data_IF_845978523863
#
_entry.id   IF_845978523863
#
_cell.length_a   1.000
_cell.length_b   1.000
_cell.length_c   1.000
_cell.angle_alpha   90.00
_cell.angle_beta   90.00
_cell.angle_gamma   90.00
#
_symmetry.space_group_name_H-M   'P 1'
#
loop_
_entity.id
_entity.type
_entity.pdbx_description
1 polymer ?
#
# COMPACT_ATOMS: atom_id res chain seq x y z
N UNK A 1 -22.13 -1.54 4.53
CA UNK A 1 -21.07 -1.38 4.29
C UNK A 1 -20.80 -1.39 3.13
N UNK A 2 -20.18 -1.17 2.12
CA UNK A 2 -19.56 -1.26 0.96
C UNK A 2 -17.80 -1.33 0.60
N UNK A 3 -17.34 -2.04 0.65
CA UNK A 3 -15.88 -1.89 0.78
C UNK A 3 -14.70 -2.99 -0.40
N UNK A 4 -14.63 -1.82 -1.52
CA UNK A 4 -13.50 -2.05 -2.29
C UNK A 4 -12.22 -2.09 -2.19
N UNK A 5 -11.69 -3.49 -2.84
CA UNK A 5 -10.48 -3.46 -2.67
C UNK A 5 -10.00 -2.27 -4.23
N UNK A 6 -8.31 -1.38 -4.14
CA UNK A 6 -7.84 -1.28 -4.89
C UNK A 6 -6.08 -1.80 -5.09
N UNK A 7 -5.72 -2.46 -6.53
CA UNK A 7 -4.40 -2.95 -6.42
C UNK A 7 -4.04 -1.73 -7.22
N UNK A 8 -2.97 -1.75 -7.32
CA UNK A 8 -1.52 -1.31 -8.69
C UNK A 8 -0.84 -2.72 -9.10
N UNK A 9 -0.37 -2.36 -10.39
CA UNK A 9 0.27 -3.20 -10.94
C UNK A 9 0.84 -2.93 -12.39
N UNK A 10 1.76 -3.43 -12.78
CA UNK A 10 2.41 -3.17 -13.97
C UNK A 10 3.49 -4.18 -14.29
N UNK A 11 3.21 -4.51 -15.65
CA UNK A 11 4.52 -5.47 -16.60
C UNK A 11 5.66 -4.82 -17.22
N UNK A 12 6.36 -5.17 -16.58
CA UNK A 12 7.42 -4.20 -17.02
C UNK A 12 8.60 -4.42 -18.26
N UNK A 13 7.52 -6.11 -18.59
CA UNK A 13 7.76 -6.46 -20.08
C UNK A 13 7.37 -5.71 -21.45
N UNK A 14 6.52 -5.03 -20.55
CA UNK A 14 5.23 -4.40 -22.26
C UNK A 14 6.27 -3.70 -22.82
N UNK A 15 6.36 -3.94 -24.24
CA UNK A 15 6.95 -3.04 -25.44
C UNK A 15 6.78 -1.55 -25.10
N UNK A 16 5.83 -1.16 -24.68
CA UNK A 16 5.72 0.24 -25.07
C UNK A 16 5.66 0.88 -24.03
N UNK A 17 5.48 0.11 -22.31
CA UNK A 17 6.10 0.37 -21.08
C UNK A 17 7.22 0.87 -21.23
N UNK A 18 8.44 -0.32 -21.89
CA UNK A 18 9.59 -0.11 -22.30
C UNK A 18 9.78 0.83 -22.49
N UNK A 19 9.05 1.27 -23.78
CA UNK A 19 10.00 2.59 -24.61
C UNK A 19 9.50 3.67 -23.88
N UNK A 20 8.59 3.90 -23.52
CA UNK A 20 7.99 5.04 -22.37
C UNK A 20 9.31 5.45 -21.27
N UNK A 21 9.31 4.35 -20.55
CA UNK A 21 10.18 4.57 -19.87
C UNK A 21 11.95 4.63 -19.92
N UNK A 22 11.81 4.06 -21.25
CA UNK A 22 13.34 4.71 -21.68
C UNK A 22 13.27 6.05 -22.07
N UNK A 23 12.45 6.93 -22.91
CA UNK A 23 12.40 7.79 -22.92
C UNK A 23 12.65 9.08 -21.83
N UNK A 24 11.50 8.23 -20.64
CA UNK A 24 12.06 9.28 -19.54
C UNK A 24 12.66 9.30 -18.67
N UNK A 25 13.58 8.03 -18.40
CA UNK A 25 14.74 7.26 -17.33
C UNK A 25 15.99 8.00 -18.04
N UNK A 26 15.88 8.76 -19.29
CA UNK A 26 17.17 8.65 -20.13
C UNK A 26 18.08 7.46 -19.82
N UNK A 27 19.52 7.47 -19.80
CA UNK A 27 20.61 7.29 -19.76
C UNK A 27 21.26 6.77 -18.16
N UNK A 28 20.09 7.27 -17.39
CA UNK A 28 20.22 6.93 -15.81
C UNK A 28 19.96 5.00 -15.17
N UNK A 29 21.03 4.41 -15.99
CA UNK A 29 21.29 3.45 -15.53
C UNK A 29 21.65 3.30 -13.82
N UNK A 30 20.58 4.01 -13.38
CA UNK A 30 21.41 4.69 -11.87
C UNK A 30 20.13 4.21 -10.83
N UNK A 31 20.67 2.79 -9.96
CA UNK A 31 19.74 1.94 -8.98
C UNK A 31 19.82 2.95 -8.00
N UNK A 32 19.91 4.38 -7.97
CA UNK A 32 19.94 4.88 -6.62
C UNK A 32 18.72 5.80 -6.79
N UNK A 33 18.13 6.23 -8.16
CA UNK A 33 16.85 7.09 -8.28
C UNK A 33 16.08 6.78 -8.32
N UNK A 34 15.26 5.66 -8.13
CA UNK A 34 13.76 5.11 -7.88
C UNK A 34 13.49 4.38 -9.49
N UNK A 35 14.61 3.86 -9.87
CA UNK A 35 14.39 3.39 -11.27
C UNK A 35 15.13 1.60 -11.16
N UNK A 36 14.97 1.23 -9.81
CA UNK A 36 15.48 -0.48 -9.89
C UNK A 36 14.48 -1.32 -10.11
N UNK A 37 15.25 -2.02 -11.00
CA UNK A 37 13.94 -3.28 -11.57
C UNK A 37 13.35 -3.97 -10.78
N UNK A 38 13.68 -4.18 -9.61
CA UNK A 38 12.56 -4.42 -8.44
C UNK A 38 11.40 -3.92 -7.85
N UNK A 39 11.37 -2.91 -8.40
CA UNK A 39 10.23 -1.94 -8.50
C UNK A 39 8.72 -2.12 -9.50
N UNK A 40 9.99 -2.65 -10.40
CA UNK A 40 8.68 -3.16 -11.51
C UNK A 40 8.58 -4.48 -11.80
N UNK A 41 9.17 -5.36 -11.26
CA UNK A 41 9.39 -7.06 -11.57
C UNK A 41 7.56 -7.33 -11.24
N UNK A 42 7.52 -8.36 -12.32
CA UNK A 42 5.93 -8.77 -11.95
C UNK A 42 6.23 -10.18 -11.59
N UNK A 43 5.93 -10.78 -10.76
CA UNK A 43 6.66 -12.24 -9.50
C UNK A 43 5.38 -12.97 -10.57
N UNK A 44 4.36 -12.52 -11.37
CA UNK A 44 3.78 -13.79 -11.43
C UNK A 44 3.14 -14.02 -10.30
N UNK A 45 2.87 -13.35 -9.16
CA UNK A 45 2.00 -13.49 -8.34
C UNK A 45 0.38 -13.59 -8.24
N UNK A 46 0.18 -12.56 -9.01
CA UNK A 46 -0.98 -11.28 -8.95
C UNK A 46 -2.25 -12.68 -9.53
N UNK A 47 -2.16 -13.82 -10.06
CA UNK A 47 -3.41 -14.52 -9.95
C UNK A 47 -3.56 -15.26 -8.85
N UNK A 48 -2.49 -15.55 -7.41
CA UNK A 48 -2.93 -15.81 -6.17
C UNK A 48 -3.49 -14.62 -5.32
N UNK A 49 -3.16 -13.55 -6.15
CA UNK A 49 -4.15 -12.50 -5.21
C UNK A 49 -5.57 -12.39 -5.67
N UNK A 50 -5.54 -12.80 -6.59
CA UNK A 50 -6.90 -12.85 -7.20
C UNK A 50 -7.99 -13.72 -6.37
N UNK A 51 -6.80 -15.01 -6.27
CA UNK A 51 -7.61 -16.38 -5.73
C UNK A 51 -8.00 -16.31 -4.15
N UNK A 52 -6.32 -15.37 -4.03
CA UNK A 52 -6.85 -15.03 -2.43
C UNK A 52 -8.27 -13.95 -2.40
N UNK A 53 -8.31 -12.72 -3.01
CA UNK A 53 -9.70 -12.42 -2.72
C UNK A 53 -10.77 -13.25 -2.69
N UNK A 54 -10.92 -14.02 -3.59
CA UNK A 54 -12.06 -15.22 -3.63
C UNK A 54 -12.36 -16.05 -2.68
N UNK A 55 -11.21 -16.30 -2.28
CA UNK A 55 -11.48 -17.05 -1.28
C UNK A 55 -11.72 -17.31 -0.41
N UNK A 56 -10.40 -15.78 -0.07
CA UNK A 56 -10.54 -15.48 1.77
C UNK A 56 -10.97 -14.48 2.26
N UNK A 57 -11.97 -13.16 0.84
CA UNK A 57 -12.35 -12.36 1.39
C UNK A 57 -13.53 -12.16 0.02
N UNK A 58 -14.61 -13.06 0.40
CA UNK A 58 -15.41 -12.94 -0.86
C UNK A 58 -16.40 -11.66 -0.72
N UNK A 59 -16.32 -10.97 0.14
CA UNK A 59 -17.42 -10.01 0.57
C UNK A 59 -16.95 -8.43 -0.05
N UNK A 60 -15.73 -8.75 -0.39
CA UNK A 60 -15.22 -7.48 -1.06
C UNK A 60 -16.14 -6.84 -2.18
N UNK A 61 -16.92 -5.88 -2.89
CA UNK A 61 -17.84 -5.60 -3.52
C UNK A 61 -17.22 -5.00 -5.28
N UNK A 62 -16.12 -4.38 -4.81
CA UNK A 62 -15.44 -4.24 -6.29
C UNK A 62 -13.49 -4.11 -5.85
N UNK A 63 -12.94 -5.10 -7.00
CA UNK A 63 -11.59 -4.65 -7.39
C UNK A 63 -11.34 -3.57 -8.22
N UNK A 64 -10.98 -2.54 -8.06
CA UNK A 64 -10.11 -1.61 -8.88
C UNK A 64 -8.56 -1.96 -9.08
N UNK A 65 -8.79 -2.83 -10.55
CA UNK A 65 -7.35 -3.01 -10.63
C UNK A 65 -6.57 -2.08 -11.60
N UNK A 66 -5.43 -1.09 -11.44
CA UNK A 66 -5.24 -0.08 -11.87
C UNK A 66 -3.83 -0.51 -12.75
N UNK A 67 -4.19 0.26 -13.66
CA UNK A 67 -2.68 0.30 -14.17
C UNK A 67 -2.07 1.26 -15.31
N UNK A 68 -1.26 1.08 -15.88
CA UNK A 68 -0.93 2.26 -16.92
C UNK A 68 -1.86 1.32 -18.49
N UNK A 69 -2.52 0.85 -18.85
CA UNK A 69 -3.12 0.47 -20.16
C UNK A 69 -2.94 -1.12 -20.01
N UNK A 70 -1.91 -1.68 -19.76
CA UNK A 70 -2.11 -3.22 -19.27
C UNK A 70 -3.20 -3.79 -18.47
N UNK A 71 -3.24 -5.40 -18.74
CA UNK A 71 -3.98 -6.17 -19.05
C UNK A 71 -3.19 -7.68 -18.78
N UNK A 72 -3.24 -8.46 -17.55
CA UNK A 72 -2.80 -9.94 -17.63
C UNK A 72 -3.64 -10.70 -18.90
N UNK A 73 -3.28 -11.46 -19.89
CA UNK A 73 -3.88 -12.16 -21.13
C UNK A 73 -5.06 -13.15 -20.23
N UNK A 74 -4.68 -13.72 -18.95
CA UNK A 74 -5.58 -14.49 -18.24
C UNK A 74 -6.36 -13.81 -17.19
N UNK A 75 -6.78 -12.80 -17.29
CA UNK A 75 -7.78 -12.11 -16.33
C UNK A 75 -8.83 -11.51 -16.98
N UNK A 76 -10.16 -12.19 -16.67
CA UNK A 76 -11.48 -11.91 -17.24
C UNK A 76 -11.91 -10.39 -17.08
N UNK A 77 -12.04 -9.48 -17.79
CA UNK A 77 -12.22 -8.29 -17.30
C UNK A 77 -13.51 -8.29 -17.73
N UNK A 78 -14.43 -9.41 -17.94
CA UNK A 78 -16.08 -8.85 -17.84
C UNK A 78 -16.63 -9.53 -16.21
N UNK A 79 -15.71 -10.15 -15.51
CA UNK A 79 -16.29 -10.54 -14.42
C UNK A 79 -16.74 -9.20 -13.86
N UNK A 80 -17.95 -9.23 -12.57
CA UNK A 80 -19.44 -8.33 -12.41
C UNK A 80 -17.70 -7.08 -11.17
N UNK A 81 -17.45 -7.95 -10.78
CA UNK A 81 -16.59 -7.09 -9.50
C UNK A 81 -15.05 -7.14 -10.06
N UNK A 82 -14.71 -7.07 -11.47
CA UNK A 82 -13.35 -6.22 -11.72
C UNK A 82 -14.20 -4.96 -12.46
N UNK A 83 -13.24 -4.06 -11.98
CA UNK A 83 -13.28 -2.69 -12.74
C UNK A 83 -11.34 -2.66 -12.90
N UNK A 84 -11.39 -2.55 -14.52
CA UNK A 84 -10.19 -2.40 -14.90
C UNK A 84 -10.35 -0.67 -15.04
N UNK A 85 -9.13 -0.05 -14.23
CA UNK A 85 -8.85 1.59 -14.08
C UNK A 85 -7.50 1.78 -15.05
N UNK A 86 -7.48 2.68 -15.75
CA UNK A 86 -6.39 3.36 -16.57
C UNK A 86 -5.68 4.33 -15.73
N UNK A 87 -4.32 4.71 -16.02
CA UNK A 87 -4.05 6.21 -14.94
C UNK A 87 -4.53 6.96 -15.39
N UNK A 88 -4.92 7.46 -16.64
CA UNK A 88 -5.54 8.71 -17.48
C UNK A 88 -6.95 8.62 -17.00
N UNK A 89 -7.72 7.72 -16.24
CA UNK A 89 -9.14 7.64 -16.11
C UNK A 89 -9.37 8.70 -15.16
N UNK A 90 -8.34 9.22 -14.24
CA UNK A 90 -8.31 9.20 -12.66
C UNK A 90 -7.24 10.52 -12.82
N UNK A 91 -5.61 10.36 -13.33
CA UNK A 91 -4.66 11.04 -13.06
C UNK A 91 -4.65 12.19 -13.75
N UNK A 92 -4.55 13.53 -13.63
CA UNK A 92 -4.17 14.98 -14.62
C UNK A 92 -3.32 14.18 -15.79
N UNK A 93 -3.77 14.61 -17.07
CA UNK A 93 -2.82 14.39 -17.94
C UNK A 93 -1.68 14.35 -18.11
N UNK A 94 -1.66 16.07 -17.63
CA UNK A 94 -0.32 16.84 -17.43
C UNK A 94 1.19 16.09 -16.44
N UNK A 95 0.38 14.90 -15.58
CA UNK A 95 1.36 14.33 -14.74
C UNK A 95 1.65 12.84 -15.68
N UNK A 96 1.23 12.49 -16.73
CA UNK A 96 1.23 11.07 -17.50
C UNK A 96 2.18 11.07 -18.37
N UNK A 97 3.11 9.97 -19.06
CA UNK A 97 2.91 8.58 -17.99
C UNK A 97 3.99 9.10 -16.60
N UNK A 98 3.60 8.44 -15.94
CA UNK A 98 4.38 8.55 -14.53
C UNK A 98 4.38 6.87 -13.96
N UNK A 99 5.99 7.03 -13.57
CA UNK A 99 6.60 5.60 -13.06
C UNK A 99 6.39 5.90 -11.63
N UNK A 100 5.99 6.48 -11.09
CA UNK A 100 6.29 7.23 -9.59
C UNK A 100 5.39 6.25 -8.95
N UNK A 101 4.94 5.11 -7.96
CA UNK A 101 3.73 4.53 -7.71
C UNK A 101 3.31 5.43 -6.94
N UNK A 102 3.72 6.35 -5.87
CA UNK A 102 3.36 7.31 -5.06
C UNK A 102 2.46 8.61 -5.55
N UNK A 103 2.56 8.95 -6.84
CA UNK A 103 1.70 9.65 -7.51
C UNK A 103 0.57 9.02 -8.53
N UNK A 104 0.77 8.08 -8.43
CA UNK A 104 -0.45 6.80 -8.60
C UNK A 104 -0.95 6.63 -7.88
N UNK A 105 -0.95 6.35 -6.87
CA UNK A 105 -1.63 6.77 -5.43
C UNK A 105 -2.45 7.54 -4.46
N UNK A 106 -1.88 9.24 -4.95
CA UNK A 106 -2.39 10.25 -4.71
C UNK A 106 -3.44 10.70 -4.82
N UNK A 107 -4.17 9.95 -6.32
CA UNK A 107 -5.13 10.35 -7.01
C UNK A 107 -6.56 9.26 -7.26
N UNK A 108 -5.73 8.32 -5.81
CA UNK A 108 -7.14 6.89 -5.89
C UNK A 108 -8.05 7.68 -5.76
N UNK A 109 -8.81 8.25 -4.44
CA UNK A 109 -10.42 8.64 -4.71
C UNK A 109 -10.91 9.46 -5.50
N UNK A 110 -9.88 9.58 -6.96
CA UNK A 110 -10.61 9.94 -8.14
C UNK A 110 -10.47 9.07 -9.09
N UNK A 111 -10.91 7.91 -8.70
CA UNK A 111 -11.15 6.51 -9.45
C UNK A 111 -12.74 6.78 -9.64
N UNK A 112 -12.95 6.56 -10.79
CA UNK A 112 -14.85 6.09 -11.15
C UNK A 112 -15.92 5.30 -9.87
N UNK A 113 -16.70 5.66 -9.49
CA UNK A 113 -17.31 4.26 -8.60
C UNK A 113 -16.53 3.55 -7.60
N UNK A 114 -15.55 4.12 -7.25
CA UNK A 114 -14.62 4.14 -5.96
C UNK A 114 -15.42 4.23 -4.92
N UNK A 115 -15.97 3.48 -3.78
CA UNK A 115 -16.71 3.42 -2.36
C UNK A 115 -15.84 4.38 -1.20
N UNK A 116 -16.86 4.46 -0.47
CA UNK A 116 -16.18 5.39 0.60
C UNK A 116 -14.79 4.85 1.23
N UNK A 117 -15.21 3.56 1.56
CA UNK A 117 -14.45 2.68 2.18
C UNK A 117 -13.83 1.45 1.53
N UNK A 118 -12.62 1.75 1.16
CA UNK A 118 -11.39 0.91 0.74
C UNK A 118 -10.37 0.56 1.00
N UNK A 119 -9.65 -0.60 0.36
CA UNK A 119 -8.36 -1.21 0.67
C UNK A 119 -7.33 -1.04 0.33
N UNK A 120 -6.34 -0.34 -0.12
CA UNK A 120 -5.13 -0.16 -0.71
C UNK A 120 -4.29 -1.51 -0.82
N UNK A 121 -3.86 -2.52 -1.89
CA UNK A 121 -3.02 -3.29 -1.90
C UNK A 121 -1.83 -2.55 -2.84
N UNK A 122 -0.86 -3.00 -1.98
CA UNK A 122 0.72 -3.46 -3.35
C UNK A 122 0.35 -4.53 -3.40
N UNK A 123 1.09 -4.64 -4.80
CA UNK A 123 1.38 -6.17 -5.86
C UNK A 123 2.32 -6.54 -4.83
N UNK A 124 2.56 -6.75 -3.96
CA UNK A 124 3.45 -7.61 -2.94
C UNK A 124 2.77 -8.08 -1.83
N UNK A 125 1.52 -7.72 -1.66
CA UNK A 125 0.68 -7.54 -0.32
C UNK A 125 -0.57 -8.88 -0.98
N UNK A 126 -0.29 -10.13 0.08
CA UNK A 126 -1.18 -11.03 -0.11
C UNK A 126 -2.18 -11.46 1.04
N UNK A 127 -3.61 -11.93 0.28
CA UNK A 127 -4.55 -12.34 1.35
C UNK A 127 -3.60 -13.80 1.54
N UNK A 128 -3.87 -14.64 2.43
CA UNK A 128 -3.12 -16.40 2.95
C UNK A 128 -4.29 -16.71 3.52
N UNK A 129 -5.29 -16.05 4.35
CA UNK A 129 -6.26 -16.97 5.20
C UNK A 129 -7.42 -16.03 5.14
N UNK A 130 -8.62 -16.85 5.90
CA UNK A 130 -9.79 -16.12 5.65
C UNK A 130 -9.73 -14.90 6.87
N UNK A 131 -9.92 -13.67 6.44
CA UNK A 131 -10.50 -12.51 7.03
C UNK A 131 -11.56 -11.81 6.25
N UNK A 132 -12.22 -10.80 7.71
CA UNK A 132 -13.25 -10.32 7.59
C UNK A 132 -13.37 -8.82 7.35
N UNK A 133 -14.62 -8.07 7.03
CA UNK A 133 -14.53 -7.33 6.98
C UNK A 133 -14.03 -5.86 7.99
N UNK A 134 -14.15 -6.48 9.36
CA UNK A 134 -14.26 -6.27 10.89
C UNK A 134 -12.38 -6.18 10.85
N UNK A 135 -11.76 -6.67 9.94
CA UNK A 135 -10.09 -7.02 9.65
C UNK A 135 -9.57 -5.54 9.10
N UNK A 136 -10.53 -4.77 8.47
CA UNK A 136 -10.46 -3.41 7.63
C UNK A 136 -11.00 -2.42 8.75
N UNK A 137 -12.45 -2.51 8.91
CA UNK A 137 -12.86 -1.78 9.17
C UNK A 137 -13.95 -1.88 10.27
N UNK A 138 -14.55 -1.17 11.17
CA UNK A 138 -15.24 -1.21 12.58
C UNK A 138 -15.81 0.03 12.58
N UNK A 139 -16.87 0.04 13.10
CA UNK A 139 -17.91 0.89 13.30
C UNK A 139 -18.05 2.46 12.02
N UNK A 140 -17.69 1.78 10.88
CA UNK A 140 -17.39 2.78 9.80
C UNK A 140 -16.28 3.15 9.34
N UNK A 141 -15.35 3.17 10.65
CA UNK A 141 -13.81 3.41 10.29
C UNK A 141 -12.70 2.89 10.52
N UNK A 142 -11.72 2.74 9.35
CA UNK A 142 -10.86 2.23 9.22
C UNK A 142 -9.94 1.88 10.56
N UNK A 143 -9.46 0.48 10.38
CA UNK A 143 -8.68 0.06 11.85
C UNK A 143 -7.36 0.46 11.35
N UNK A 144 -6.84 0.73 12.26
CA UNK A 144 -5.09 1.26 12.36
C UNK A 144 -4.55 1.09 13.32
N UNK A 145 -3.05 1.05 13.48
CA UNK A 145 -1.96 1.45 14.55
C UNK A 145 -2.01 2.87 14.99
N UNK A 146 -2.34 3.71 16.10
CA UNK A 146 -1.73 4.77 16.09
C UNK A 146 -0.39 4.67 17.05
N UNK A 147 0.38 4.56 16.73
CA UNK A 147 1.95 4.49 17.45
C UNK A 147 3.51 4.81 16.31
N UNK A 148 3.59 5.94 17.51
CA UNK A 148 5.19 6.70 16.99
C UNK A 148 6.28 5.86 16.64
N UNK A 149 7.18 6.04 15.75
CA UNK A 149 8.33 5.43 15.38
C UNK A 149 9.22 5.96 15.57
N UNK A 150 10.12 5.88 16.51
CA UNK A 150 11.44 7.15 16.46
C UNK A 150 12.50 6.25 15.48
N UNK A 151 12.91 7.16 14.54
CA UNK A 151 13.87 6.44 13.62
C UNK A 151 14.89 7.41 13.27
N UNK A 152 15.78 7.23 13.42
CA UNK A 152 17.21 8.47 13.13
C UNK A 152 17.95 7.82 11.19
N UNK A 153 16.92 7.40 10.51
CA UNK A 153 17.68 6.84 9.11
C UNK A 153 17.86 8.15 8.70
N UNK A 154 18.77 8.11 7.47
CA UNK A 154 19.14 9.21 6.73
C UNK A 154 18.51 8.53 5.16
N UNK A 155 17.64 7.31 4.88
CA UNK A 155 16.91 7.01 3.85
C UNK A 155 15.97 7.72 3.03
N UNK A 156 16.34 7.76 1.41
CA UNK A 156 15.26 8.44 1.18
C UNK A 156 13.62 8.43 1.73
N UNK A 157 13.31 7.05 1.75
CA UNK A 157 12.30 6.70 2.40
C UNK A 157 11.63 7.64 3.76
N UNK A 158 12.40 8.13 4.61
CA UNK A 158 12.86 8.45 5.94
C UNK A 158 12.39 10.15 5.47
N UNK A 159 13.21 10.79 4.28
CA UNK A 159 12.84 12.07 3.97
C UNK A 159 11.40 12.52 3.74
N UNK A 160 11.16 11.01 2.43
CA UNK A 160 9.58 12.03 2.56
C UNK A 160 8.45 11.46 3.48
N UNK A 161 8.90 10.74 4.61
CA UNK A 161 7.89 10.70 5.86
C UNK A 161 7.80 12.12 6.65
N UNK A 162 8.99 12.62 6.44
CA UNK A 162 9.05 13.80 7.17
C UNK A 162 8.52 14.91 6.34
N UNK A 163 8.39 15.05 4.82
CA UNK A 163 7.37 15.92 4.20
C UNK A 163 6.11 15.42 4.82
N UNK A 164 5.24 14.46 4.72
CA UNK A 164 4.16 13.96 5.28
C UNK A 164 4.27 14.80 6.48
N UNK A 165 4.68 14.40 7.39
CA UNK A 165 4.74 14.92 9.34
C UNK A 165 5.19 16.49 8.87
N UNK A 166 5.86 17.28 8.23
CA UNK A 166 5.75 18.64 8.25
C UNK A 166 4.45 19.17 7.86
N UNK A 167 3.37 18.54 6.54
CA UNK A 167 2.05 18.70 6.69
C UNK A 167 1.24 18.33 7.85
N UNK A 168 0.92 16.98 8.46
CA UNK A 168 0.60 17.17 9.44
C UNK A 168 0.93 18.29 10.72
N UNK A 169 1.76 18.81 10.91
CA UNK A 169 2.27 19.47 12.28
C UNK A 169 2.13 20.87 11.95
N UNK A 170 1.48 21.04 10.69
CA UNK A 170 0.92 22.65 10.24
C UNK A 170 -0.43 22.78 10.57
N UNK A 171 -1.09 21.69 10.62
CA UNK A 171 -2.83 21.16 10.48
C UNK A 171 -3.27 20.80 12.05
N UNK A 172 -2.20 19.83 12.92
CA UNK A 172 -2.76 19.29 13.63
C UNK A 172 -1.68 19.64 15.05
N UNK A 173 -2.40 20.09 16.07
CA UNK A 173 -1.71 20.11 17.62
C UNK A 173 -1.67 18.54 18.31
N UNK A 174 -0.41 18.29 17.99
CA UNK A 174 -0.60 16.56 18.47
C UNK A 174 -0.89 16.75 20.41
N UNK A 175 -1.18 17.59 20.78
CA UNK A 175 -0.98 17.36 22.54
C UNK A 175 -3.26 17.12 22.63
N UNK A 176 -3.45 18.18 21.33
CA UNK A 176 -5.18 18.09 21.70
C UNK A 176 -5.34 17.16 20.96
N UNK A 177 -5.13 16.57 19.50
CA UNK A 177 -5.23 15.22 19.08
C UNK A 177 -5.02 13.85 20.50
N UNK A 178 -3.98 13.66 21.10
CA UNK A 178 -3.84 12.91 21.67
C UNK A 178 -5.01 13.05 22.92
N UNK A 179 -4.75 14.12 23.36
CA UNK A 179 -5.97 14.28 24.68
C UNK A 179 -7.63 14.10 23.96
N UNK A 180 -7.67 14.44 23.17
CA UNK A 180 -9.36 14.31 22.34
C UNK A 180 -9.34 12.28 22.12
N UNK A 181 -8.36 12.05 21.50
CA UNK A 181 -8.54 10.37 21.33
C UNK A 181 -7.50 9.20 22.40
N UNK A 182 -7.52 10.26 23.40
CA UNK A 182 -6.38 8.97 24.34
C UNK A 182 -6.42 7.79 24.73
N UNK A 183 -7.71 7.24 24.04
CA UNK A 183 -7.80 5.60 24.71
C UNK A 183 -7.72 5.34 23.21
N UNK A 184 -7.76 5.80 22.19
CA UNK A 184 -7.44 5.68 20.76
C UNK A 184 -5.10 5.23 20.65
N UNK A 185 -5.26 6.63 21.06
CA UNK A 185 -3.52 6.01 20.83
C UNK A 185 -2.72 5.54 21.98
N UNK A 186 -3.59 5.09 22.86
CA UNK A 186 -2.93 4.10 23.97
C UNK A 186 -3.46 3.20 24.28
N UNK A 187 -4.61 2.65 23.31
CA UNK A 187 -5.03 0.96 22.85
C UNK A 187 -4.06 0.08 23.53
N UNK A 188 -4.31 -0.89 24.75
CA UNK A 188 -3.65 -1.83 25.14
C UNK A 188 -3.27 -3.26 23.79
N UNK A 189 -3.84 -3.09 22.94
CA UNK A 189 -3.97 -4.35 21.84
C UNK A 189 -2.37 -3.71 21.18
N UNK A 190 -1.83 -2.56 21.11
CA UNK A 190 -0.64 -2.15 20.30
C UNK A 190 0.89 -2.44 21.63
N UNK A 191 0.48 -3.00 22.67
CA UNK A 191 1.42 -3.57 23.29
C UNK A 191 2.59 -2.75 23.22
N UNK A 192 3.99 -3.43 23.16
CA UNK A 192 5.06 -2.74 23.59
C UNK A 192 5.24 -1.94 22.35
N UNK A 193 4.44 -2.11 21.09
CA UNK A 193 4.80 -0.73 19.87
C UNK A 193 4.38 0.94 20.48
N UNK A 194 3.76 0.82 21.25
CA UNK A 194 3.04 1.73 21.90
C UNK A 194 4.08 3.04 22.88
N UNK A 195 4.94 2.03 23.41
CA UNK A 195 5.81 2.88 24.08
C UNK A 195 6.49 4.26 24.25
N UNK A 196 6.75 4.07 22.72
CA UNK A 196 7.13 5.62 22.29
C UNK A 196 5.68 6.70 22.25
N UNK A 197 4.52 6.11 22.36
CA UNK A 197 3.64 7.11 22.74
C UNK A 197 3.45 7.52 23.85
N UNK A 198 3.94 6.79 25.23
CA UNK A 198 4.30 7.31 26.39
C UNK A 198 5.55 8.43 26.29
N UNK A 199 6.43 7.95 26.31
CA UNK A 199 8.15 8.62 25.85
C UNK A 199 7.57 9.64 25.28
N UNK A 200 6.86 9.96 24.11
CA UNK A 200 7.16 11.27 23.35
C UNK A 200 5.89 12.00 23.80
N UNK A 201 4.80 11.67 24.85
CA UNK A 201 4.16 12.22 25.18
C UNK A 201 4.21 13.63 25.44
N UNK A 202 4.69 14.00 26.30
CA UNK A 202 5.28 15.78 26.17
C UNK A 202 5.72 16.37 25.13
N UNK A 203 6.45 15.70 24.20
CA UNK A 203 7.14 16.07 22.93
C UNK A 203 5.75 16.80 21.99
N UNK A 204 6.15 18.32 21.73
CA UNK A 204 4.40 18.74 21.78
C UNK A 204 4.31 18.75 19.45
N UNK A 205 5.30 17.85 19.07
CA UNK A 205 5.37 17.93 17.84
C UNK A 205 4.73 16.52 17.35
N UNK A 206 4.04 16.20 16.30
CA UNK A 206 3.80 14.69 15.88
C UNK A 206 5.47 14.68 15.23
N UNK A 207 6.02 13.70 15.25
CA UNK A 207 6.68 12.40 14.41
C UNK A 207 6.32 11.13 13.64
N UNK A 208 7.49 10.72 12.63
CA UNK A 208 6.52 9.44 11.95
C UNK A 208 5.79 8.24 12.82
N UNK A 209 4.59 8.24 12.29
CA UNK A 209 4.27 6.89 12.68
C UNK A 209 4.79 5.80 12.11
N UNK A 210 4.41 4.57 13.03
CA UNK A 210 5.01 3.04 12.73
C UNK A 210 3.81 2.78 11.30
N UNK A 211 4.51 2.83 10.21
CA UNK A 211 4.19 2.47 9.07
C UNK A 211 3.71 0.88 8.52
N UNK A 212 3.45 0.21 8.98
CA UNK A 212 3.20 -1.88 8.41
C UNK A 212 3.07 -1.40 6.52
N UNK A 213 3.76 -2.21 6.48
CA UNK A 213 4.00 -2.24 5.23
C UNK A 213 2.73 -3.70 4.50
N UNK A 214 1.26 -3.35 4.80
CA UNK A 214 0.55 -4.01 4.63
C UNK A 214 -0.90 -3.35 3.70
N UNK A 215 -1.77 -4.13 3.76
CA UNK A 215 -3.35 -3.63 2.90
C UNK A 215 -3.46 -2.67 3.94
N UNK A 216 -4.15 -1.66 3.33
CA UNK A 216 -4.09 -0.14 4.42
C UNK A 216 -5.29 0.51 3.81
N UNK A 217 -6.36 -0.01 5.10
CA UNK A 217 -7.81 0.76 4.48
C UNK A 217 -7.77 2.19 4.89
N UNK A 218 -8.70 3.03 3.84
CA UNK A 218 -8.87 4.60 3.94
C UNK A 218 -10.44 5.01 3.62
N UNK A 219 -10.44 6.34 3.80
CA UNK A 219 -11.86 6.50 3.37
C UNK A 219 -11.70 7.81 2.35
N UNK A 220 -12.16 7.77 1.00
CA UNK A 220 -11.99 8.69 -0.11
C UNK A 220 -12.18 10.03 0.59
N UNK A 221 -12.77 10.23 1.55
CA UNK A 221 -13.07 11.59 2.09
C UNK A 221 -11.96 12.08 2.57
N UNK A 222 -11.10 11.36 2.99
CA UNK A 222 -9.59 11.75 3.51
C UNK A 222 -8.98 12.08 2.85
N UNK A 223 -8.81 11.69 1.65
CA UNK A 223 -7.65 12.05 0.29
C UNK A 223 -8.35 13.36 0.18
N UNK A 224 -10.00 13.83 -0.26
CA UNK A 224 -10.55 14.84 -0.82
C UNK A 224 -10.19 15.87 0.67
N UNK A 225 -10.03 15.91 1.99
CA UNK A 225 -9.93 16.56 3.19
C UNK A 225 -8.02 16.95 2.51
N UNK A 226 -6.85 15.78 2.51
CA UNK A 226 -5.63 16.15 2.27
C UNK A 226 -5.77 17.09 1.23
N UNK A 227 -6.22 16.65 0.12
CA UNK A 227 -6.14 17.85 -1.11
C UNK A 227 -6.17 18.87 -0.87
N UNK A 228 -7.35 19.27 -0.06
CA UNK A 228 -7.98 20.50 -0.09
C UNK A 228 -6.84 21.42 0.76
N UNK A 229 -5.65 20.77 1.36
CA UNK A 229 -5.17 21.36 2.22
C UNK A 229 -3.75 21.43 1.54
N UNK A 230 -3.32 20.66 0.92
CA UNK A 230 -1.84 19.95 0.52
C UNK A 230 -1.84 20.10 -1.38
N UNK A 231 -2.74 20.94 -1.54
CA UNK A 231 -3.20 20.97 -3.03
C UNK A 231 -1.77 21.11 -4.12
N UNK A 232 -1.20 22.07 -3.39
CA UNK A 232 0.40 22.44 -3.97
C UNK A 232 1.34 21.88 -3.91
N UNK A 233 1.61 21.45 -2.97
CA UNK A 233 2.81 20.20 -2.56
C UNK A 233 2.54 19.27 -3.67
N UNK A 234 1.42 18.31 -3.27
CA UNK A 234 0.97 17.53 -3.59
C UNK A 234 0.91 17.64 -5.50
N UNK A 235 0.09 18.32 -6.24
CA UNK A 235 0.40 18.84 -7.45
C UNK A 235 2.05 18.81 -7.73
N UNK A 236 2.52 19.84 -7.23
CA UNK A 236 4.18 19.69 -7.00
C UNK A 236 4.79 18.32 -7.53
N UNK A 237 4.83 17.79 -6.51
CA UNK A 237 5.06 16.06 -6.41
C UNK A 237 5.13 15.10 -7.41
N UNK A 238 3.51 15.30 -8.04
CA UNK A 238 2.79 14.42 -8.92
C UNK A 238 3.32 14.97 -10.49
N UNK A 239 4.54 15.78 -9.98
CA UNK A 239 5.34 15.81 -11.50
C UNK A 239 6.69 15.13 -11.57
N UNK A 240 7.10 14.32 -10.63
CA UNK A 240 8.01 13.53 -10.57
C UNK A 240 7.64 12.39 -11.28
N UNK A 241 8.34 11.83 -12.07
CA UNK A 241 8.20 11.02 -13.30
C UNK A 241 8.65 9.70 -12.20
N UNK A 242 9.39 9.71 -12.08
CA UNK A 242 10.36 8.81 -10.82
C UNK A 242 10.15 9.25 -9.39
N UNK A 243 10.21 8.26 -8.40
CA UNK A 243 10.52 8.98 -6.85
C UNK A 243 11.26 9.97 -6.83
N UNK A 244 10.97 10.72 -6.00
CA UNK A 244 11.84 11.71 -5.57
C UNK A 244 11.87 11.78 -4.04
N UNK A 245 13.35 12.60 -3.42
CA UNK A 245 12.95 13.02 -2.18
C UNK A 245 11.72 14.08 -1.67
N UNK A 246 11.66 14.60 -3.03
CA UNK A 246 10.73 15.59 -2.61
C UNK A 246 8.91 15.36 -2.53
N UNK A 247 8.85 13.98 -2.82
CA UNK A 247 7.78 13.38 -2.97
C UNK A 247 6.96 13.50 -1.40
N UNK A 248 5.71 13.12 -1.29
CA UNK A 248 4.85 12.78 -0.27
C UNK A 248 4.35 11.19 -0.28
N UNK A 249 4.37 10.16 0.76
CA UNK A 249 4.03 9.03 1.06
C UNK A 249 2.32 9.02 1.20
N UNK A 250 1.77 7.77 0.47
CA UNK A 250 0.81 7.74 1.00
C UNK A 250 0.06 7.25 2.57
N UNK A 251 1.08 7.44 3.18
CA UNK A 251 1.24 7.71 4.61
C UNK A 251 0.75 9.08 5.28
N UNK A 252 0.94 9.96 4.41
CA UNK A 252 -0.19 11.13 4.48
C UNK A 252 -0.71 10.98 5.00
N UNK A 253 -2.14 10.57 4.14
CA UNK A 253 -3.13 10.28 4.18
C UNK A 253 -3.75 9.40 5.47
N UNK A 254 -3.21 8.14 5.37
CA UNK A 254 -3.27 7.14 6.47
C UNK A 254 -3.15 7.96 7.79
N UNK A 255 -1.69 9.00 8.06
CA UNK A 255 -1.32 9.75 9.55
C UNK A 255 -2.69 11.11 9.34
N UNK A 256 -3.05 11.52 8.79
CA UNK A 256 -4.04 12.56 8.46
C UNK A 256 -5.86 12.20 8.99
N UNK A 257 -6.32 10.93 8.47
CA UNK A 257 -7.07 9.80 9.00
C UNK A 257 -6.79 9.92 10.53
N UNK A 258 -5.64 9.22 11.41
CA UNK A 258 -5.50 8.49 12.69
C UNK A 258 -5.58 10.35 13.30
N UNK A 259 -4.59 11.23 12.83
CA UNK A 259 -4.86 12.72 13.19
C UNK A 259 -6.37 13.22 13.45
N UNK A 260 -7.18 12.63 12.71
CA UNK A 260 -8.79 13.20 12.88
C UNK A 260 -9.37 12.80 13.58
N UNK A 261 -9.08 11.41 14.09
CA UNK A 261 -9.65 10.19 14.87
C UNK A 261 -10.27 9.59 14.40
N UNK A 262 -10.13 9.45 12.58
CA UNK A 262 -10.84 8.95 11.51
C UNK A 262 -10.31 7.11 11.63
N UNK A 263 -10.07 6.41 12.88
CA UNK A 263 -9.62 4.97 12.79
C UNK A 263 -10.24 4.56 14.09
N UNK A 264 -10.42 3.23 14.10
CA UNK A 264 -10.31 2.50 15.30
C UNK A 264 -9.20 1.46 15.52
N UNK A 265 -8.54 1.17 16.76
CA UNK A 265 -7.29 1.12 17.77
C UNK A 265 -7.25 -0.58 16.70
N UNK A 266 -6.09 -0.83 15.99
CA UNK A 266 -5.98 -1.80 15.92
C UNK A 266 -4.55 -2.77 15.58
N UNK A 267 -3.86 -3.40 16.33
CA UNK A 267 -2.63 -3.82 15.97
C UNK A 267 -2.47 -4.81 14.74
N UNK A 268 -1.83 -4.32 13.60
CA UNK A 268 -1.82 -4.68 12.58
C UNK A 268 -0.74 -6.04 11.69
N UNK A 269 0.28 -5.37 13.18
CA UNK A 269 1.22 -6.54 13.35
C UNK A 269 0.89 -8.03 13.73
N UNK A 270 -0.32 -8.07 14.22
CA UNK A 270 -0.73 -9.58 14.90
C UNK A 270 -0.79 -10.22 13.80
N UNK A 271 -1.56 -10.26 12.24
CA UNK A 271 -1.67 -10.72 11.36
C UNK A 271 -1.29 -10.38 10.32
N UNK A 272 -0.59 -9.57 10.24
CA UNK A 272 0.30 -9.22 8.81
C UNK A 272 1.54 -9.19 9.64
N UNK A 273 2.21 -10.07 8.39
CA UNK A 273 4.20 -10.13 7.99
C UNK A 273 4.48 -9.64 7.08
N UNK A 274 5.65 -8.70 6.90
CA UNK A 274 6.41 -8.55 6.00
C UNK A 274 7.58 -9.41 5.76
N UNK A 275 7.72 -10.35 4.71
CA UNK A 275 8.99 -11.14 4.81
C UNK A 275 9.83 -10.15 3.33
N UNK A 276 11.34 -9.54 3.98
CA UNK A 276 12.55 -9.39 3.29
C UNK A 276 12.71 -10.45 2.39
N UNK A 277 12.67 -11.15 1.16
CA UNK A 277 12.92 -11.66 0.60
C UNK A 277 13.83 -12.53 0.38
N UNK A 278 14.52 -11.07 0.60
CA UNK A 278 16.63 -11.17 0.42
C UNK A 278 17.21 -12.18 1.63
N UNK A 279 16.14 -11.97 2.65
CA UNK A 279 17.15 -12.68 4.29
C UNK A 279 16.19 -13.99 4.58
N UNK A 280 14.65 -14.01 4.56
CA UNK A 280 13.44 -14.66 5.17
C UNK A 280 13.00 -15.35 3.55
N UNK A 281 13.47 -15.87 2.66
CA UNK A 281 12.33 -16.67 1.76
C UNK A 281 11.89 -17.72 2.25
N UNK A 282 12.34 -18.61 2.84
CA UNK A 282 11.60 -19.76 3.40
C UNK A 282 11.23 -19.81 4.20
N UNK A 283 11.42 -18.49 5.35
CA UNK A 283 9.86 -18.25 5.96
C UNK A 283 8.35 -17.50 5.76
N UNK A 284 8.88 -16.92 4.42
CA UNK A 284 7.87 -16.92 3.76
C UNK A 284 6.84 -17.68 2.86
N UNK A 285 7.51 -18.60 2.36
CA UNK A 285 6.81 -20.01 1.71
C UNK A 285 6.40 -20.78 3.00
N UNK A 286 7.21 -21.23 4.18
CA UNK A 286 6.75 -21.45 5.21
C UNK A 286 5.26 -21.25 5.55
N UNK A 287 5.27 -20.04 6.16
CA UNK A 287 4.40 -18.74 6.35
C UNK A 287 2.94 -18.70 5.62
N UNK A 288 3.01 -18.70 4.23
CA UNK A 288 2.36 -19.02 3.04
C UNK A 288 1.51 -20.19 3.45
N UNK A 289 2.19 -21.58 3.52
CA UNK A 289 2.02 -23.19 3.41
C UNK A 289 0.65 -23.28 4.31
N UNK A 290 1.45 -22.64 5.16
CA UNK A 290 0.56 -23.18 6.84
C UNK A 290 -0.25 -22.04 7.10
N UNK A 291 -0.76 -21.00 6.17
CA UNK A 291 -1.78 -19.58 6.55
C UNK A 291 -1.33 -19.02 7.91
N UNK A 292 -0.19 -19.15 8.39
CA UNK A 292 0.14 -18.48 9.61
C UNK A 292 -0.07 -16.88 10.16
N UNK A 293 -0.56 -15.86 8.67
CA UNK A 293 -1.20 -14.58 9.16
C UNK A 293 -2.13 -14.53 8.05
N UNK A 294 -3.15 -13.62 8.37
CA UNK A 294 -4.23 -13.28 7.14
C UNK A 294 -3.60 -12.78 6.49
N UNK A 295 -2.14 -11.79 6.26
CA UNK A 295 -2.12 -11.17 5.15
C UNK A 295 -0.41 -11.03 5.09
N UNK A 296 0.35 -11.18 3.99
CA UNK A 296 1.63 -11.01 4.30
C UNK A 296 2.46 -10.41 2.60
N UNK A 297 3.24 -9.84 2.74
CA UNK A 297 4.39 -9.06 2.17
C UNK A 297 5.20 -9.52 1.68
N UNK A 298 4.92 -9.76 0.33
CA UNK A 298 6.99 -10.20 0.08
C UNK A 298 7.75 -8.96 -0.60
N UNK A 299 8.61 -8.73 0.21
CA UNK A 299 9.38 -7.41 -0.20
C UNK A 299 10.62 -7.99 -0.86
N UNK A 300 10.38 -7.78 -1.81
CA UNK A 300 11.54 -8.17 -3.10
C UNK A 300 12.88 -6.84 -3.07
N UNK A 301 13.92 -7.47 -3.51
CA UNK A 301 15.34 -6.70 -3.54
C UNK A 301 15.98 -7.23 -4.62
N UNK A 302 17.12 -6.47 -5.33
CA UNK A 302 17.22 -6.79 -6.47
C UNK A 302 18.74 -7.99 -6.21
N UNK A 303 18.98 -8.04 -5.25
CA UNK A 303 20.15 -8.52 -4.35
C UNK A 303 19.64 -9.84 -3.77
N UNK A 304 18.67 -10.66 -4.48
CA UNK A 304 17.83 -11.76 -4.17
C UNK A 304 18.78 -12.76 -4.68
N UNK A 305 19.51 -13.61 -4.08
CA UNK A 305 20.21 -14.95 -4.64
C UNK A 305 19.23 -16.16 -5.05
N UNK A 306 19.73 -16.62 -6.42
CA UNK A 306 18.84 -17.66 -6.88
C UNK A 306 17.45 -17.57 -6.87
N UNK A 307 17.14 -16.39 -7.57
CA UNK A 307 15.41 -15.82 -7.45
C UNK A 307 14.75 -16.44 -8.20
N UNK A 308 15.10 -17.05 -9.15
CA UNK A 308 13.85 -18.11 -9.65
C UNK A 308 13.68 -19.30 -8.88
N UNK A 309 14.36 -19.88 -8.22
CA UNK A 309 14.56 -20.94 -6.88
C UNK A 309 13.32 -20.39 -5.75
N UNK A 310 13.69 -19.22 -5.75
CA UNK A 310 12.91 -18.16 -4.12
C UNK A 310 11.57 -18.16 -5.02
N UNK A 311 11.15 -17.48 -5.76
CA UNK A 311 9.78 -17.66 -6.27
C UNK A 311 9.10 -18.40 -6.65
N UNK A 312 10.11 -19.81 -7.49
CA UNK A 312 9.16 -21.03 -7.40
C UNK A 312 8.62 -21.42 -6.48
N UNK A 313 9.15 -21.74 -4.99
CA UNK A 313 9.17 -21.96 -3.75
C UNK A 313 7.82 -21.51 -3.13
N UNK A 314 7.94 -20.05 -3.52
CA UNK A 314 6.52 -19.39 -3.03
C UNK A 314 5.70 -19.52 -3.91
N UNK A 315 5.40 -19.31 -5.04
CA UNK A 315 4.82 -20.38 -5.98
C UNK A 315 3.88 -21.41 -5.61
N UNK A 316 4.72 -22.10 -5.16
CA UNK A 316 4.67 -24.09 -4.86
C UNK A 316 3.73 -23.67 -3.57
N UNK A 317 3.97 -22.97 -2.90
CA UNK A 317 3.61 -22.62 -1.45
C UNK A 317 2.06 -21.52 -1.68
N UNK A 318 1.59 -20.83 -2.79
CA UNK A 318 0.02 -20.31 -2.79
C UNK A 318 -0.50 -21.41 -3.68
N UNK A 319 -0.29 -22.35 -4.85
CA UNK A 319 -0.77 -23.72 -5.12
C UNK A 319 -1.04 -24.62 -4.69
N UNK A 320 -0.32 -24.83 -3.15
CA UNK A 320 -1.09 -25.30 -2.15
C UNK A 320 -2.38 -24.91 -1.50
N UNK A 321 -2.36 -23.68 -1.12
CA UNK A 321 -3.83 -23.17 -0.49
C UNK A 321 -4.14 -22.46 -0.85
N UNK A 322 -3.75 -22.28 -2.85
CA UNK A 322 -5.03 -21.54 -3.60
C UNK A 322 -4.47 -22.60 -4.77
N UNK A 323 -4.93 -23.83 -5.06
CA UNK A 323 -4.87 -25.06 -6.07
C UNK A 323 -5.80 -24.08 -7.58
N UNK A 324 -6.88 -23.79 -6.93
CA UNK A 324 -8.22 -23.46 -8.28
C UNK A 324 -7.66 -22.21 -8.73
N UNK A 325 -8.35 -22.36 -10.37
CA UNK A 325 -8.81 -21.31 -10.88
C UNK A 325 -9.78 -20.30 -10.21
N UNK A 326 -9.74 -18.78 -9.90
CA UNK A 326 -10.24 -18.04 -9.70
C UNK A 326 -11.80 -17.50 -10.64
N UNK A 327 -12.47 -17.11 -10.32
CA UNK A 327 -13.74 -16.62 -11.29
C UNK A 327 -13.17 -15.36 -12.08
N UNK A 328 -12.14 -15.01 -11.40
CA UNK A 328 -11.65 -13.68 -12.47
C UNK A 328 -10.82 -13.82 -13.16
N UNK A 329 -10.35 -15.75 -13.37
CA UNK A 329 -9.29 -16.20 -14.79
C UNK A 329 -10.44 -16.50 -15.77
N UNK A 330 -9.58 -16.43 -16.95
CA UNK A 330 -10.34 -17.11 -18.27
C UNK A 330 -10.48 -18.36 -18.14
#
# INVERSE_FOLDING_TARGET
MDIDFVITWVDMNDPKWQEDFAKYSGNRNNTKNGVSEARFRDYGLLRYWFRGVEKFAPWVRKIHFVTCGQKPEWLDENNPKIHLVNHKDYIPEQFLPTFNSVVIEYYLHRIPGLAEHFVYFNDDVHIINTIGTERFFKNGLPRDIAAFLYNLSWSQWYKTLKNNINIINRHFDKKEVMARDHDKWFDKSYGSRARWNYILKPYGKFITLRTPHNAQPYLKTTFEEVWNVAEKELTAASANKFRSPSDYTPELFRTWQICKGYFEPYNTYKDTKMFPLMVRPKQAARAIYNQSYSLVCLNDNIHIRNYGQVMENIKNAFEHILPEKSGFEL
#
